data_IF_774889094603
#
_entry.id   IF_774889094603
#
_cell.length_a   1.000
_cell.length_b   1.000
_cell.length_c   1.000
_cell.angle_alpha   90.00
_cell.angle_beta   90.00
_cell.angle_gamma   90.00
#
_symmetry.space_group_name_H-M   'P 1'
#
loop_
_entity.id
_entity.type
_entity.pdbx_description
1 polymer ?
#
# COMPACT_ATOMS: atom_id res chain seq x y z
N UNK A 1 20.57 7.65 -64.44
CA UNK A 1 21.30 9.35 -64.42
C UNK A 1 21.45 8.92 -62.06
N UNK A 2 22.71 8.35 -62.02
CA UNK A 2 23.54 8.49 -61.09
C UNK A 2 23.44 9.39 -59.36
N UNK A 3 22.98 8.44 -58.55
CA UNK A 3 24.06 7.90 -57.92
C UNK A 3 24.74 9.11 -56.50
N UNK A 4 24.50 9.18 -55.48
CA UNK A 4 25.64 8.91 -54.46
C UNK A 4 25.28 7.80 -53.65
N UNK A 5 26.46 7.18 -53.09
CA UNK A 5 26.69 6.49 -51.93
C UNK A 5 27.52 7.36 -51.04
N UNK A 6 27.54 6.87 -49.73
CA UNK A 6 28.78 7.08 -48.48
C UNK A 6 28.26 5.97 -47.09
N UNK A 7 29.34 5.59 -46.81
CA UNK A 7 30.05 4.79 -47.45
C UNK A 7 30.41 4.26 -45.83
N UNK A 8 30.94 2.95 -46.12
CA UNK A 8 30.99 1.83 -44.96
C UNK A 8 32.21 2.16 -44.22
N UNK A 9 32.40 2.34 -42.91
CA UNK A 9 33.78 2.47 -41.99
C UNK A 9 33.86 1.05 -41.02
N UNK A 10 34.19 -0.11 -41.34
CA UNK A 10 34.69 -1.23 -40.64
C UNK A 10 35.68 -0.71 -40.06
N UNK A 11 35.72 -0.36 -38.04
CA UNK A 11 36.74 -0.82 -37.34
C UNK A 11 36.64 -2.21 -36.52
N UNK A 12 37.88 -3.43 -37.01
CA UNK A 12 38.20 -4.21 -35.97
C UNK A 12 38.82 -3.59 -35.12
N UNK A 13 39.12 -3.85 -33.76
CA UNK A 13 39.45 -4.00 -32.67
C UNK A 13 39.53 -4.99 -31.63
N UNK A 14 40.31 -5.73 -32.08
CA UNK A 14 40.69 -7.11 -30.91
C UNK A 14 40.96 -6.60 -30.19
N UNK A 15 40.08 -6.75 -28.97
CA UNK A 15 40.80 -6.15 -27.51
C UNK A 15 40.35 -7.23 -26.71
N UNK A 16 40.83 -8.22 -26.41
CA UNK A 16 40.13 -9.33 -24.94
C UNK A 16 40.58 -9.10 -23.88
N UNK A 17 40.23 -8.89 -22.71
CA UNK A 17 40.61 -8.50 -21.57
C UNK A 17 39.39 -9.26 -20.51
N UNK A 18 39.58 -10.26 -19.56
CA UNK A 18 38.66 -10.78 -18.75
C UNK A 18 38.87 -10.09 -17.79
N UNK A 19 37.54 -9.03 -17.67
CA UNK A 19 37.53 -8.39 -15.59
C UNK A 19 36.22 -8.64 -15.23
N UNK A 20 35.71 -9.59 -14.56
CA UNK A 20 34.34 -9.28 -13.99
C UNK A 20 33.33 -8.40 -13.82
N UNK A 21 32.27 -8.11 -14.33
CA UNK A 21 31.26 -6.99 -14.15
C UNK A 21 30.45 -7.68 -13.15
N UNK A 22 30.20 -7.06 -11.71
CA UNK A 22 28.82 -7.68 -11.32
C UNK A 22 27.85 -6.90 -11.88
N UNK A 23 26.75 -7.53 -11.87
CA UNK A 23 25.33 -6.36 -12.51
C UNK A 23 25.10 -5.79 -11.32
N UNK A 24 25.23 -4.29 -12.02
CA UNK A 24 24.47 -3.01 -11.43
C UNK A 24 23.12 -4.13 -11.93
N UNK A 25 22.32 -3.83 -11.24
CA UNK A 25 20.85 -3.62 -11.02
C UNK A 25 20.84 -2.17 -11.17
N UNK A 26 20.75 -1.65 -11.85
CA UNK A 26 20.02 -0.11 -12.08
C UNK A 26 18.20 -0.27 -11.76
N UNK A 27 18.50 -0.57 -10.16
CA UNK A 27 17.09 0.35 -9.89
C UNK A 27 16.27 1.58 -10.96
N UNK A 28 15.42 1.66 -11.91
CA UNK A 28 15.00 2.48 -12.31
C UNK A 28 13.74 2.49 -11.03
N UNK A 29 13.59 2.84 -10.21
CA UNK A 29 13.21 3.28 -9.09
C UNK A 29 12.98 4.72 -9.73
N UNK A 30 11.65 4.98 -10.63
CA UNK A 30 10.97 6.47 -10.81
C UNK A 30 10.03 6.50 -9.97
N UNK A 31 10.45 6.91 -8.79
CA UNK A 31 10.05 7.18 -7.46
C UNK A 31 8.90 8.41 -7.67
N UNK A 32 7.87 7.74 -8.48
CA UNK A 32 6.55 8.62 -8.16
C UNK A 32 5.89 8.32 -6.79
N UNK A 33 5.63 9.55 -5.66
CA UNK A 33 5.35 9.32 -4.86
C UNK A 33 4.39 8.84 -3.58
N UNK A 34 4.90 7.90 -3.06
CA UNK A 34 4.26 7.44 -1.83
C UNK A 34 5.55 6.65 -0.99
N UNK A 35 5.73 7.17 0.24
CA UNK A 35 6.74 7.00 1.27
C UNK A 35 6.09 5.82 2.34
N UNK A 36 6.21 5.04 1.59
CA UNK A 36 5.51 3.94 2.56
C UNK A 36 6.37 2.53 2.28
N UNK A 37 7.09 1.66 3.23
CA UNK A 37 8.12 1.04 2.39
C UNK A 37 7.30 -0.15 1.71
N UNK A 38 7.24 -0.65 0.61
CA UNK A 38 6.90 -1.66 -0.26
C UNK A 38 7.45 -2.61 0.06
N UNK A 39 8.89 -2.40 1.24
CA UNK A 39 10.45 -3.48 0.71
C UNK A 39 10.25 -4.51 1.95
N UNK A 40 10.23 -5.97 1.28
CA UNK A 40 9.45 -7.43 1.67
C UNK A 40 11.08 -7.13 2.51
N UNK A 41 11.10 -7.61 4.24
CA UNK A 41 12.10 -7.82 4.85
C UNK A 41 12.28 -9.17 5.06
N UNK A 42 13.52 -9.83 4.85
CA UNK A 42 13.71 -11.03 5.21
C UNK A 42 14.76 -11.54 6.57
N UNK A 43 15.12 -12.71 6.75
CA UNK A 43 15.88 -13.44 7.45
C UNK A 43 16.32 -14.46 6.60
N UNK A 44 17.67 -14.83 6.55
CA UNK A 44 18.49 -16.19 6.01
C UNK A 44 19.32 -16.76 7.14
N UNK A 45 19.03 -17.69 7.80
CA UNK A 45 20.06 -19.01 8.18
C UNK A 45 20.33 -20.03 7.67
N UNK A 46 21.46 -20.11 7.70
CA UNK A 46 22.27 -21.62 7.94
C UNK A 46 22.70 -22.24 8.87
N UNK A 47 22.27 -23.99 8.82
CA UNK A 47 22.42 -24.81 9.84
C UNK A 47 23.60 -25.66 9.17
N UNK A 48 24.81 -26.32 9.71
CA UNK A 48 25.51 -25.35 10.68
C UNK A 48 26.19 -24.26 10.09
N UNK A 49 26.27 -22.93 10.90
CA UNK A 49 27.23 -21.84 10.67
C UNK A 49 28.41 -22.48 9.90
N UNK A 50 28.95 -23.34 10.24
CA UNK A 50 30.33 -23.95 9.93
C UNK A 50 30.47 -24.75 8.89
N UNK A 51 31.09 -24.75 7.46
CA UNK A 51 31.40 -25.97 6.50
C UNK A 51 32.08 -26.67 6.98
N UNK A 52 31.96 -27.81 7.36
CA UNK A 52 32.79 -29.46 7.15
C UNK A 52 33.01 -30.05 6.47
N UNK A 53 33.75 -30.53 5.91
CA UNK A 53 33.69 -31.83 4.88
C UNK A 53 32.62 -32.87 5.34
N UNK A 54 31.85 -33.55 4.63
CA UNK A 54 30.44 -34.37 4.67
C UNK A 54 29.39 -34.12 5.36
N UNK A 55 29.30 -32.67 5.85
CA UNK A 55 28.00 -31.68 6.44
C UNK A 55 27.20 -30.92 5.17
N UNK A 56 26.08 -31.45 5.09
CA UNK A 56 25.01 -30.95 4.27
C UNK A 56 24.63 -29.47 5.13
N UNK A 57 24.86 -28.11 4.84
CA UNK A 57 24.10 -27.33 5.25
C UNK A 57 22.91 -27.22 4.98
N UNK A 58 22.28 -26.81 6.45
CA UNK A 58 20.17 -26.24 5.07
C UNK A 58 20.15 -24.59 5.24
N UNK A 59 19.98 -23.90 4.27
CA UNK A 59 19.66 -22.97 4.38
C UNK A 59 17.99 -22.44 4.50
N UNK A 60 17.81 -21.87 5.51
CA UNK A 60 16.24 -21.57 5.46
C UNK A 60 16.31 -20.14 5.35
N UNK A 61 15.38 -19.52 3.98
CA UNK A 61 14.94 -18.37 4.09
C UNK A 61 13.56 -17.63 4.73
N UNK A 62 13.41 -16.90 5.31
CA UNK A 62 11.95 -16.61 5.59
C UNK A 62 11.85 -15.00 5.23
N UNK A 63 10.95 -14.84 4.67
CA UNK A 63 10.59 -13.43 3.73
C UNK A 63 9.26 -12.97 4.28
N UNK A 64 9.10 -11.63 4.93
CA UNK A 64 7.89 -11.16 5.18
C UNK A 64 7.41 -10.15 4.47
N UNK A 65 6.36 -10.13 3.83
CA UNK A 65 5.87 -9.10 3.49
C UNK A 65 5.27 -7.90 3.90
N UNK A 66 5.16 -6.91 3.37
CA UNK A 66 4.57 -5.79 4.00
C UNK A 66 2.67 -6.20 4.16
N UNK A 67 1.96 -5.97 4.93
CA UNK A 67 0.59 -6.36 4.94
C UNK A 67 -0.17 -5.16 4.60
N UNK A 68 -1.03 -6.02 3.51
CA UNK A 68 -1.64 -4.77 2.51
C UNK A 68 -3.49 -4.50 3.12
N UNK A 69 -4.03 -3.48 2.72
CA UNK A 69 -5.52 -3.01 3.18
C UNK A 69 -6.20 -4.45 3.45
N UNK A 70 -6.29 -5.46 2.41
CA UNK A 70 -7.01 -6.42 2.63
C UNK A 70 -6.69 -7.92 3.44
N UNK A 71 -5.56 -7.06 4.27
CA UNK A 71 -4.86 -8.21 5.57
C UNK A 71 -5.69 -7.44 6.73
N UNK A 72 -6.11 -6.17 6.98
CA UNK A 72 -6.58 -5.61 7.96
C UNK A 72 -7.47 -5.23 8.21
N UNK A 73 -8.23 -5.13 7.44
CA UNK A 73 -9.54 -4.48 6.95
C UNK A 73 -10.52 -4.59 5.48
N UNK A 74 -11.79 -4.87 5.83
CA UNK A 74 -12.51 -5.03 4.52
C UNK A 74 -12.82 -3.80 4.05
N UNK A 75 -12.93 -3.57 2.86
CA UNK A 75 -13.50 -1.75 1.68
C UNK A 75 -15.02 -2.47 1.54
N UNK A 76 -15.87 -1.62 1.55
CA UNK A 76 -17.19 -1.82 0.94
C UNK A 76 -17.06 -0.74 -0.28
N UNK A 77 -17.50 -1.12 -1.27
CA UNK A 77 -17.96 -0.30 -2.74
C UNK A 77 -18.31 0.81 -2.48
N UNK A 78 -18.70 1.19 -1.15
CA UNK A 78 -19.08 2.67 -1.16
C UNK A 78 -18.07 3.47 -0.33
N UNK A 79 -17.01 2.54 0.01
CA UNK A 79 -16.18 3.48 1.05
C UNK A 79 -15.98 2.72 2.54
N UNK A 80 -16.92 2.44 3.18
CA UNK A 80 -16.90 2.12 4.24
C UNK A 80 -15.82 1.24 4.66
N UNK A 81 -14.85 1.33 5.91
CA UNK A 81 -13.98 0.10 6.48
C UNK A 81 -14.45 -0.60 7.51
N UNK A 82 -14.58 -1.99 7.64
CA UNK A 82 -14.28 -2.34 8.72
C UNK A 82 -13.37 -3.30 8.94
N UNK A 83 -12.68 -2.82 10.02
CA UNK A 83 -11.29 -3.24 10.59
C UNK A 83 -11.71 -4.75 11.09
N UNK A 84 -10.20 -5.14 10.67
CA UNK A 84 -10.17 -6.91 11.14
C UNK A 84 -9.19 -7.23 11.82
N UNK A 85 -8.45 -5.87 12.24
CA UNK A 85 -7.45 -5.61 13.20
C UNK A 85 -7.44 -4.62 14.03
N UNK A 86 -7.06 -4.50 15.24
CA UNK A 86 -6.34 -3.07 15.61
C UNK A 86 -5.58 -2.46 14.62
N UNK A 87 -5.45 -1.19 14.76
CA UNK A 87 -4.27 -0.27 13.85
C UNK A 87 -4.89 1.50 14.55
N UNK A 88 -3.88 2.02 14.22
CA UNK A 88 -3.59 3.61 13.86
C UNK A 88 -4.58 3.48 12.48
N UNK A 89 -4.91 4.92 12.72
CA UNK A 89 -5.80 5.43 12.02
C UNK A 89 -5.26 7.35 11.42
N UNK A 90 -5.01 7.57 9.98
CA UNK A 90 -4.37 8.76 9.60
C UNK A 90 -5.83 9.23 8.25
N UNK A 91 -5.52 10.59 8.37
CA UNK A 91 -6.72 10.71 7.14
C UNK A 91 -5.86 12.21 6.54
N UNK A 92 -5.94 12.54 5.62
CA UNK A 92 -5.51 13.42 4.92
C UNK A 92 -6.46 13.89 3.64
N UNK A 93 -6.59 15.45 3.59
CA UNK A 93 -7.20 15.89 2.44
C UNK A 93 -6.48 15.81 1.41
N UNK A 94 -6.44 15.17 -0.02
CA UNK A 94 -5.45 15.23 -0.90
C UNK A 94 -5.87 16.53 -2.26
N UNK A 95 -7.34 16.67 -2.12
CA UNK A 95 -8.10 17.68 -2.97
C UNK A 95 -9.61 18.41 -2.74
N UNK A 96 -10.06 19.20 -3.69
CA UNK A 96 -11.21 19.65 -3.33
C UNK A 96 -11.51 20.63 -4.70
N UNK A 97 -12.21 19.92 -6.13
CA UNK A 97 -12.38 20.41 -7.03
C UNK A 97 -14.17 21.34 -7.53
N UNK A 98 -14.38 20.86 -6.31
CA UNK A 98 -16.14 21.78 -6.93
C UNK A 98 -16.19 23.20 -6.99
N UNK A 99 -16.97 23.79 -8.06
CA UNK A 99 -17.28 25.26 -8.38
C UNK A 99 -18.11 25.31 -8.73
N UNK A 100 -19.06 26.71 -8.45
CA UNK A 100 -20.07 26.99 -9.49
C UNK A 100 -19.17 28.47 -10.40
N UNK A 101 -19.40 28.34 -11.64
CA UNK A 101 -19.10 29.10 -12.87
C UNK A 101 -17.51 29.27 -12.38
N UNK A 102 -16.62 30.37 -11.99
CA UNK A 102 -15.76 31.19 -11.78
C UNK A 102 -15.18 30.54 -10.17
N UNK A 103 -16.28 30.26 -9.23
CA UNK A 103 -16.02 30.69 -8.34
C UNK A 103 -15.94 29.42 -7.25
N UNK A 104 -14.96 28.96 -6.49
CA UNK A 104 -14.72 28.02 -5.80
C UNK A 104 -15.99 27.61 -4.78
N UNK A 105 -16.28 26.77 -4.47
CA UNK A 105 -17.26 26.09 -3.22
C UNK A 105 -16.30 25.61 -2.11
N UNK A 106 -16.39 25.58 -0.93
CA UNK A 106 -15.82 24.91 0.24
C UNK A 106 -16.88 23.82 -0.17
N UNK A 107 -16.05 22.82 0.46
CA UNK A 107 -16.28 21.15 0.90
C UNK A 107 -16.25 21.16 2.39
N UNK A 108 -16.95 20.34 3.11
CA UNK A 108 -16.64 19.97 4.30
C UNK A 108 -16.49 18.46 4.51
N UNK A 109 -16.14 18.10 5.32
CA UNK A 109 -15.71 16.34 5.49
C UNK A 109 -15.59 16.22 7.15
N UNK A 110 -16.07 14.79 7.13
CA UNK A 110 -16.75 13.96 8.18
C UNK A 110 -15.81 12.86 8.30
N UNK A 111 -15.93 12.33 9.62
CA UNK A 111 -15.23 11.25 9.62
C UNK A 111 -16.06 10.30 11.23
N UNK A 112 -16.46 9.13 10.91
CA UNK A 112 -16.96 8.68 12.73
C UNK A 112 -16.10 6.97 12.45
N UNK A 113 -15.90 6.92 13.65
CA UNK A 113 -14.91 6.02 13.91
C UNK A 113 -15.60 4.95 15.16
N UNK A 114 -16.72 3.98 14.42
CA UNK A 114 -17.69 3.08 15.15
C UNK A 114 -18.85 3.34 14.87
N UNK A 115 -19.77 2.36 14.43
CA UNK A 115 -20.98 2.90 13.97
C UNK A 115 -21.94 3.71 14.67
N UNK A 116 -21.92 3.76 15.73
CA UNK A 116 -22.92 4.40 17.14
C UNK A 116 -21.62 5.95 17.61
N UNK A 117 -20.35 6.16 17.03
CA UNK A 117 -19.69 7.32 17.47
C UNK A 117 -20.39 8.54 17.12
N UNK A 118 -20.39 9.69 17.22
CA UNK A 118 -20.49 10.89 16.38
C UNK A 118 -19.69 10.95 15.36
N UNK A 119 -20.18 11.90 14.68
CA UNK A 119 -19.36 12.20 13.41
C UNK A 119 -18.48 13.70 13.62
N UNK A 120 -17.05 13.23 13.36
CA UNK A 120 -15.92 14.23 13.82
C UNK A 120 -16.06 14.95 12.35
N UNK A 121 -15.41 16.65 12.79
CA UNK A 121 -15.45 17.49 11.61
C UNK A 121 -14.21 17.14 11.45
N UNK A 122 -13.68 17.07 10.55
CA UNK A 122 -12.01 17.01 10.11
C UNK A 122 -11.63 17.94 8.90
N UNK A 123 -12.29 18.60 8.30
CA UNK A 123 -11.70 19.08 7.29
C UNK A 123 -13.11 20.08 6.94
N UNK A 124 -13.05 21.49 6.39
CA UNK A 124 -13.83 22.64 5.67
C UNK A 124 -13.33 23.78 5.01
N UNK A 125 -12.95 23.81 4.13
CA UNK A 125 -12.54 24.95 3.51
C UNK A 125 -12.68 24.75 1.51
N UNK A 126 -11.72 25.40 1.06
CA UNK A 126 -11.81 25.26 -0.66
C UNK A 126 -10.53 24.70 -1.07
N UNK A 127 -10.20 24.14 -2.34
CA UNK A 127 -8.90 24.19 -2.98
C UNK A 127 -7.70 24.75 -2.27
N UNK A 128 -7.91 25.81 -2.35
CA UNK A 128 -6.66 26.77 -1.88
C UNK A 128 -6.66 26.80 -0.06
N UNK A 129 -7.33 26.05 0.39
CA UNK A 129 -7.04 25.73 1.85
C UNK A 129 -6.61 23.93 2.35
N UNK A 130 -6.69 23.22 0.91
CA UNK A 130 -5.89 21.81 0.94
C UNK A 130 -4.55 21.83 1.54
N UNK A 131 -3.84 21.25 2.28
CA UNK A 131 -2.00 20.89 2.37
C UNK A 131 -2.44 19.34 2.58
N UNK A 132 -2.05 18.69 1.37
CA UNK A 132 -2.02 17.47 1.37
C UNK A 132 -0.95 16.70 1.89
N UNK A 133 0.01 17.60 2.52
CA UNK A 133 1.28 16.62 3.43
C UNK A 133 0.18 16.49 5.10
N UNK A 134 -0.32 17.59 5.34
CA UNK A 134 -0.94 17.53 6.43
C UNK A 134 -2.14 15.86 7.35
N UNK A 135 -1.87 15.75 8.18
CA UNK A 135 -3.09 14.78 8.70
C UNK A 135 -4.32 15.84 9.74
N UNK A 136 -5.14 15.40 8.98
CA UNK A 136 -6.18 16.71 9.57
C UNK A 136 -7.46 15.85 10.61
N UNK A 137 -6.77 14.23 10.38
CA UNK A 137 -7.60 13.71 11.52
C UNK A 137 -6.34 11.94 11.59
N UNK A 138 -6.24 12.09 13.35
CA UNK A 138 -5.52 11.05 13.42
C UNK A 138 -6.28 10.66 14.68
N UNK A 139 -6.18 8.90 14.75
CA UNK A 139 -7.14 7.77 16.23
C UNK A 139 -5.89 6.81 16.22
N UNK A 140 -5.35 6.73 17.11
CA UNK A 140 -4.56 5.64 17.40
C UNK A 140 -5.37 4.41 18.77
N UNK A 141 -4.57 3.35 18.30
CA UNK A 141 -5.76 2.09 18.94
C UNK A 141 -6.92 1.65 18.53
N UNK A 142 -7.12 2.01 17.31
CA UNK A 142 -8.71 1.77 16.94
C UNK A 142 -8.79 -0.08 16.82
N UNK A 143 -10.00 -0.28 17.75
CA UNK A 143 -10.06 -1.64 18.16
C UNK A 143 -10.97 -2.19 16.25
N UNK A 144 -10.34 -3.71 16.56
CA UNK A 144 -10.69 -4.58 15.37
C UNK A 144 -12.17 -4.46 15.63
N UNK A 145 -12.85 -4.93 14.45
CA UNK A 145 -14.67 -5.10 14.32
C UNK A 145 -14.87 -3.34 14.44
N UNK A 146 -14.01 -2.47 13.86
CA UNK A 146 -14.90 -0.95 14.14
C UNK A 146 -14.75 -0.71 12.63
N UNK A 147 -15.97 0.52 12.80
CA UNK A 147 -16.71 0.55 11.47
C UNK A 147 -16.40 2.40 11.51
N UNK A 148 -15.24 2.28 10.04
CA UNK A 148 -15.08 4.02 9.72
C UNK A 148 -15.85 3.94 8.73
N UNK A 149 -16.34 5.24 9.02
CA UNK A 149 -17.26 6.12 7.68
C UNK A 149 -16.56 7.26 7.65
N UNK A 150 -16.90 8.19 6.35
CA UNK A 150 -16.80 9.40 6.16
C UNK A 150 -18.16 9.57 5.26
N UNK A 151 -18.09 10.67 5.60
CA UNK A 151 -19.37 12.07 5.24
C UNK A 151 -18.72 13.39 4.60
N UNK A 152 -19.41 13.67 3.46
CA UNK A 152 -19.27 15.12 3.01
C UNK A 152 -20.21 15.94 2.14
N UNK A 153 -19.80 17.13 2.35
CA UNK A 153 -21.13 18.06 1.98
C UNK A 153 -20.48 19.50 1.42
N UNK A 154 -21.09 20.09 0.55
CA UNK A 154 -20.48 21.14 -0.05
C UNK A 154 -21.81 22.45 -0.03
N UNK A 155 -21.40 23.84 -0.55
CA UNK A 155 -21.90 24.81 -0.17
C UNK A 155 -22.45 25.14 -1.72
N UNK A 156 -23.99 25.50 -1.98
CA UNK A 156 -24.01 26.38 -3.91
C UNK A 156 -23.64 27.58 -3.49
N UNK A 157 -23.59 28.12 -4.67
CA UNK A 157 -23.22 29.39 -4.86
C UNK A 157 -23.40 30.51 -3.72
N UNK A 158 -25.43 30.39 -3.13
CA UNK A 158 -26.05 30.90 -2.78
C UNK A 158 -25.57 30.52 -1.65
N UNK A 159 -24.65 30.03 -0.95
CA UNK A 159 -24.32 29.78 0.73
C UNK A 159 -25.47 28.17 1.30
N UNK A 160 -26.59 27.81 0.38
CA UNK A 160 -26.74 26.67 0.90
C UNK A 160 -26.69 25.88 0.63
N UNK A 161 -26.70 24.51 1.59
CA UNK A 161 -26.10 23.02 1.35
C UNK A 161 -26.73 22.34 0.35
N UNK A 162 -25.46 21.59 -0.73
CA UNK A 162 -26.39 20.53 -1.21
C UNK A 162 -26.77 19.13 -0.11
N UNK A 163 -27.25 18.36 -0.68
CA UNK A 163 -27.46 16.74 -0.06
C UNK A 163 -25.77 15.88 0.74
N UNK A 164 -25.93 15.46 1.71
CA UNK A 164 -24.79 15.10 2.45
C UNK A 164 -24.34 13.69 1.64
N UNK A 165 -23.30 13.65 1.15
CA UNK A 165 -22.97 12.15 1.17
C UNK A 165 -22.24 11.46 1.98
N UNK A 166 -22.25 10.22 1.82
CA UNK A 166 -21.74 9.53 3.08
C UNK A 166 -21.49 8.26 2.87
N UNK A 167 -20.11 7.50 3.06
CA UNK A 167 -19.98 5.55 3.14
C UNK A 167 -20.76 4.62 3.89
N UNK A 168 -21.84 5.17 4.47
CA UNK A 168 -22.82 4.75 5.57
C UNK A 168 -24.23 4.49 4.37
N UNK A 169 -23.82 5.28 3.46
CA UNK A 169 -25.07 5.08 2.18
C UNK A 169 -25.09 4.44 1.45
N UNK A 170 -26.34 4.52 0.51
CA UNK A 170 -26.02 3.83 -0.68
C UNK A 170 -25.92 4.86 -2.11
N UNK A 171 -25.51 5.90 -1.98
CA UNK A 171 -25.09 6.37 -2.70
C UNK A 171 -24.58 6.46 -4.10
N UNK A 172 -24.42 6.16 -4.89
CA UNK A 172 -22.45 6.10 -6.06
C UNK A 172 -21.71 7.66 -5.66
N UNK A 173 -22.65 8.58 -4.99
CA UNK A 173 -21.36 9.82 -4.92
C UNK A 173 -20.23 9.23 -4.17
N UNK A 174 -20.10 8.72 -3.48
CA UNK A 174 -18.81 8.08 -2.53
C UNK A 174 -18.36 6.73 -2.73
N UNK A 175 -17.08 6.62 -3.46
CA UNK A 175 -16.57 5.61 -3.40
C UNK A 175 -14.83 5.16 -2.59
N UNK A 176 -14.73 4.25 -2.12
CA UNK A 176 -13.33 4.14 -1.54
C UNK A 176 -12.41 2.92 -2.39
N UNK A 177 -11.02 3.46 -2.31
CA UNK A 177 -10.50 2.69 -3.63
C UNK A 177 -9.04 2.29 -2.66
N UNK A 178 -8.68 1.01 -3.01
CA UNK A 178 -7.46 1.03 -2.51
C UNK A 178 -6.36 0.29 -4.19
N UNK A 179 -5.41 0.25 -3.52
CA UNK A 179 -4.23 -0.25 -4.96
C UNK A 179 -4.51 -1.12 -5.98
N UNK A 180 -4.52 -0.78 -7.04
CA UNK A 180 -5.02 -1.59 -7.96
C UNK A 180 -6.23 -1.49 -8.93
N UNK A 181 -7.05 -1.15 -7.80
CA UNK A 181 -8.58 -0.70 -7.96
C UNK A 181 -8.90 -0.33 -9.36
N UNK A 182 -9.52 -0.48 -10.21
CA UNK A 182 -9.92 0.53 -11.45
C UNK A 182 -10.90 1.39 -11.08
N UNK A 183 -10.85 2.85 -11.55
CA UNK A 183 -11.43 3.75 -11.23
C UNK A 183 -13.13 3.32 -11.91
N UNK A 184 -14.26 4.02 -11.55
CA UNK A 184 -15.61 3.11 -12.02
C UNK A 184 -15.41 3.72 -13.52
N UNK A 185 -16.02 3.03 -14.76
CA UNK A 185 -17.16 3.75 -15.80
C UNK A 185 -17.75 4.35 -15.82
N UNK A 186 -18.60 4.86 -14.95
CA UNK A 186 -19.47 5.79 -14.47
C UNK A 186 -19.29 7.16 -14.33
N UNK A 187 -17.83 7.23 -14.67
CA UNK A 187 -17.19 8.95 -14.19
C UNK A 187 -16.47 9.15 -15.67
N UNK A 188 -17.69 9.98 -16.24
CA UNK A 188 -17.26 10.55 -17.41
C UNK A 188 -15.70 11.45 -17.18
N UNK A 189 -15.40 11.42 -16.32
CA UNK A 189 -13.95 12.50 -16.55
C UNK A 189 -12.60 11.74 -16.11
N UNK A 190 -12.69 10.76 -15.74
CA UNK A 190 -11.27 9.77 -15.58
C UNK A 190 -10.93 8.77 -17.25
N UNK A 191 -12.02 8.96 -18.15
CA UNK A 191 -12.16 8.40 -19.37
C UNK A 191 -11.70 9.81 -20.74
N UNK A 192 -12.18 11.13 -19.95
CA UNK A 192 -12.22 12.05 -20.96
C UNK A 192 -11.07 13.37 -20.25
N UNK A 193 -9.90 12.81 -19.54
CA UNK A 193 -8.80 13.50 -18.92
C UNK A 193 -8.94 14.87 -18.23
N UNK A 194 -10.09 14.90 -17.79
CA UNK A 194 -10.61 15.48 -16.85
C UNK A 194 -10.40 15.30 -15.22
N UNK A 195 -8.97 14.99 -15.63
CA UNK A 195 -8.41 14.49 -13.77
C UNK A 195 -7.71 15.96 -13.47
N UNK A 196 -8.13 15.87 -12.49
CA UNK A 196 -7.71 17.06 -11.17
C UNK A 196 -6.23 16.80 -11.10
N UNK A 197 -5.18 17.73 -11.33
CA UNK A 197 -3.88 17.62 -10.96
C UNK A 197 -3.62 16.46 -9.51
N UNK A 198 -4.14 17.02 -8.55
CA UNK A 198 -3.98 16.28 -7.35
C UNK A 198 -3.99 14.55 -7.42
N UNK A 199 -5.49 14.55 -8.18
CA UNK A 199 -5.50 13.07 -8.81
C UNK A 199 -4.78 12.29 -9.78
N UNK A 200 -3.80 12.99 -10.59
CA UNK A 200 -2.65 12.27 -11.44
C UNK A 200 -1.80 11.76 -10.83
N UNK A 201 -1.10 12.22 -10.02
CA UNK A 201 -0.50 10.94 -8.78
C UNK A 201 -0.72 9.69 -8.30
N UNK A 202 -2.05 9.44 -8.53
CA UNK A 202 -2.93 8.35 -8.23
C UNK A 202 -3.45 7.63 -8.98
N UNK A 203 -3.58 7.80 -10.33
CA UNK A 203 -3.67 6.84 -11.39
C UNK A 203 -2.19 6.34 -12.50
N UNK A 204 -2.23 5.41 -12.86
CA UNK A 204 -1.86 4.79 -13.56
C UNK A 204 -2.08 5.18 -15.44
N UNK A 205 -1.43 4.58 -16.55
CA UNK A 205 -1.98 5.00 -17.35
C UNK A 205 -3.32 4.16 -18.18
N UNK A 206 -3.81 3.08 -17.04
CA UNK A 206 -4.57 2.59 -17.91
C UNK A 206 -5.76 2.87 -16.36
N UNK A 207 -6.07 3.78 -15.86
CA UNK A 207 -6.96 4.39 -14.94
C UNK A 207 -6.66 3.24 -13.37
N UNK A 208 -5.95 2.84 -13.38
CA UNK A 208 -5.62 1.75 -12.12
C UNK A 208 -5.15 2.95 -11.34
N UNK A 209 -5.79 2.53 -9.78
CA UNK A 209 -5.46 3.41 -8.44
C UNK A 209 -4.01 2.71 -8.27
N UNK A 210 -3.20 4.12 -7.73
CA UNK A 210 -1.76 3.45 -7.56
C UNK A 210 -1.52 4.62 -5.95
N UNK A 211 -1.24 3.30 -4.86
CA UNK A 211 -1.28 3.79 -3.65
C UNK A 211 -0.71 3.03 -2.79
N UNK A 212 -0.05 3.04 -1.31
CA UNK A 212 0.63 2.59 -0.52
C UNK A 212 -0.26 1.09 -0.21
N UNK A 213 0.40 0.10 0.39
CA UNK A 213 -0.28 -1.07 0.47
C UNK A 213 -1.53 -1.04 1.61
N UNK A 214 -1.17 0.02 2.43
CA UNK A 214 -1.88 0.53 2.96
C UNK A 214 -2.81 2.01 3.62
N UNK A 215 -2.55 2.30 2.70
CA UNK A 215 -3.81 3.18 1.68
C UNK A 215 -4.98 3.41 1.17
N UNK A 216 -5.74 3.74 1.01
CA UNK A 216 -7.38 3.85 0.94
C UNK A 216 -7.71 5.24 0.14
N UNK A 217 -7.83 5.27 -0.45
CA UNK A 217 -8.46 7.13 -0.97
C UNK A 217 -10.09 6.66 -1.20
N UNK A 218 -10.68 7.75 -0.80
CA UNK A 218 -11.91 8.54 -0.98
C UNK A 218 -12.41 9.18 -1.96
N UNK A 219 -13.22 9.02 -2.96
CA UNK A 219 -13.39 10.57 -3.77
C UNK A 219 -14.90 10.41 -3.77
N UNK A 220 -15.46 11.74 -3.86
CA UNK A 220 -17.02 12.26 -3.31
C UNK A 220 -17.09 13.29 -4.63
N UNK A 221 -18.21 12.84 -4.82
CA UNK A 221 -19.04 14.04 -5.47
C UNK A 221 -20.31 14.62 -4.87
N UNK A 222 -20.40 15.91 -5.00
CA UNK A 222 -21.28 16.84 -3.53
C UNK A 222 -21.86 17.51 -4.48
N UNK A 223 -22.14 17.78 -5.80
CA UNK A 223 -22.30 18.63 -7.16
C UNK A 223 -23.81 17.79 -7.37
N UNK A 224 -23.72 16.98 -7.99
CA UNK A 224 -25.00 16.09 -8.40
C UNK A 224 -25.04 14.41 -8.02
N UNK A 225 -26.03 13.91 -8.19
CA UNK A 225 -26.02 12.47 -7.44
C UNK A 225 -26.27 11.88 -8.79
N UNK A 226 -26.18 12.14 -9.73
CA UNK A 226 -26.60 11.81 -10.96
C UNK A 226 -25.35 11.34 -11.52
N UNK A 227 -24.94 9.53 -11.63
CA UNK A 227 -24.08 9.36 -12.23
C UNK A 227 -23.61 9.48 -14.03
N UNK A 228 -22.73 9.67 -14.48
CA UNK A 228 -22.76 9.65 -15.98
C UNK A 228 -23.02 11.61 -16.70
N UNK A 229 -23.23 12.32 -15.60
CA UNK A 229 -23.04 13.64 -16.06
C UNK A 229 -22.20 14.14 -16.14
N UNK A 230 -22.13 15.48 -17.20
CA UNK A 230 -20.77 15.62 -17.41
C UNK A 230 -20.07 16.36 -16.33
N UNK A 231 -20.72 17.18 -15.29
CA UNK A 231 -19.91 17.60 -14.29
C UNK A 231 -20.09 16.87 -13.21
N UNK A 232 -20.35 15.12 -13.10
CA UNK A 232 -20.02 13.83 -12.20
C UNK A 232 -18.92 13.68 -11.89
N UNK A 233 -17.78 14.07 -11.54
CA UNK A 233 -16.31 13.78 -11.71
C UNK A 233 -15.44 13.22 -10.79
N UNK A 234 -16.59 12.85 -9.37
CA UNK A 234 -16.02 12.13 -8.49
C UNK A 234 -14.68 13.00 -7.77
N UNK A 235 -14.63 14.23 -7.78
CA UNK A 235 -13.43 15.01 -7.50
C UNK A 235 -13.59 15.96 -6.88
N UNK A 236 -14.83 16.15 -6.31
CA UNK A 236 -15.49 17.34 -5.58
C UNK A 236 -14.70 17.30 -3.56
N UNK A 237 -14.10 16.05 -3.26
CA UNK A 237 -13.08 16.45 -2.43
C UNK A 237 -13.09 14.80 -2.21
N UNK A 238 -11.38 14.44 -2.32
CA UNK A 238 -11.06 13.85 -1.97
C UNK A 238 -9.82 13.74 -0.84
N UNK A 239 -10.13 12.44 0.39
CA UNK A 239 -9.25 12.05 0.98
C UNK A 239 -8.14 10.85 1.00
N UNK A 240 -7.30 10.73 1.77
CA UNK A 240 -6.59 9.65 1.75
C UNK A 240 -6.25 8.91 2.66
N UNK A 241 -6.90 7.67 3.41
CA UNK A 241 -6.87 6.91 4.63
C UNK A 241 -5.84 6.15 5.07
N UNK A 242 -4.63 6.15 5.67
CA UNK A 242 -3.71 5.01 5.96
C UNK A 242 -4.02 4.66 7.34
N UNK A 243 -3.85 3.07 7.33
CA UNK A 243 -4.02 2.25 8.29
C UNK A 243 -2.61 1.73 8.47
N UNK A 244 -2.38 2.46 10.33
CA UNK A 244 -0.88 1.30 10.24
C UNK A 244 -1.50 0.20 11.27
N UNK A 245 -0.63 -0.74 11.60
CA UNK A 245 -0.71 -1.23 12.76
C UNK A 245 -0.12 -0.51 14.17
N UNK A 246 -0.66 -0.95 14.90
CA UNK A 246 -0.33 -0.43 16.56
C UNK A 246 1.20 -0.86 16.12
N UNK A 247 2.48 -0.40 16.71
CA UNK A 247 4.00 -0.60 17.10
C UNK A 247 3.43 -0.98 18.70
N UNK A 248 3.21 -2.44 18.59
CA UNK A 248 3.39 -3.30 19.56
C UNK A 248 5.63 -3.17 20.23
N UNK A 249 5.39 -2.03 21.40
CA UNK A 249 6.66 -2.53 21.60
C UNK A 249 7.37 -3.66 21.64
N UNK A 250 8.15 -4.14 20.45
CA UNK A 250 8.89 -5.22 20.98
C UNK A 250 10.03 -4.87 21.94
N UNK A 251 9.67 -4.68 23.03
CA UNK A 251 11.17 -4.74 24.05
C UNK A 251 10.71 -6.02 24.43
N UNK A 252 11.08 -6.94 23.61
CA UNK A 252 11.12 -8.32 23.92
C UNK A 252 11.47 -9.57 23.27
N UNK A 253 13.01 -9.28 21.89
CA UNK A 253 13.69 -10.10 21.83
C UNK A 253 14.81 -10.54 23.27
N UNK A 254 13.69 -11.11 23.85
CA UNK A 254 14.57 -12.14 25.05
C UNK A 254 15.81 -13.11 24.38
N UNK A 255 16.85 -12.38 24.21
CA UNK A 255 17.91 -13.06 23.74
C UNK A 255 18.84 -14.31 25.02
N UNK A 256 17.95 -14.10 26.02
CA UNK A 256 18.26 -15.33 26.85
C UNK A 256 17.60 -17.05 26.61
N UNK A 257 16.42 -16.71 25.92
CA UNK A 257 16.03 -18.15 25.26
C UNK A 257 16.61 -18.16 23.98
N UNK A 258 17.00 -17.75 23.09
CA UNK A 258 18.11 -18.00 21.82
C UNK A 258 19.47 -18.96 22.95
N UNK A 259 19.79 -19.00 24.15
CA UNK A 259 21.10 -19.20 24.43
C UNK A 259 20.72 -20.94 25.20
N UNK A 260 19.38 -20.99 25.20
CA UNK A 260 19.24 -21.90 26.38
C UNK A 260 18.75 -23.01 25.06
N UNK A 261 18.15 -23.07 24.04
CA UNK A 261 17.92 -24.10 23.10
C UNK A 261 19.41 -24.26 22.60
N UNK A 262 20.28 -24.16 22.14
CA UNK A 262 21.72 -24.35 21.81
C UNK A 262 22.64 -25.03 22.86
N UNK A 263 22.24 -24.77 24.23
CA UNK A 263 22.80 -25.54 25.35
C UNK A 263 22.28 -27.37 25.55
N UNK A 264 21.46 -27.13 25.28
CA UNK A 264 20.21 -28.59 25.64
C UNK A 264 20.46 -29.66 24.03
N UNK A 265 20.61 -29.05 22.95
CA UNK A 265 20.87 -30.12 22.16
C UNK A 265 21.92 -31.15 22.52
N UNK A 266 23.01 -30.78 23.13
CA UNK A 266 24.24 -31.22 23.55
C UNK A 266 24.55 -32.70 24.66
N UNK A 267 23.06 -33.20 24.45
CA UNK A 267 23.18 -34.36 26.06
C UNK A 267 22.10 -35.30 25.63
N UNK A 268 21.91 -36.11 24.43
CA UNK A 268 21.35 -37.12 23.93
C UNK A 268 22.28 -38.26 24.14
N UNK A 269 21.79 -39.41 24.71
CA UNK A 269 23.41 -40.69 24.94
C UNK A 269 23.60 -40.94 23.38
N UNK A 270 24.76 -40.84 22.70
CA UNK A 270 24.66 -41.66 21.69
C UNK A 270 24.89 -42.91 22.12
N UNK A 271 24.25 -44.20 21.54
CA UNK A 271 23.78 -45.33 21.18
C UNK A 271 24.84 -45.55 20.07
N UNK A 272 26.51 -46.18 20.11
CA UNK A 272 27.43 -46.44 19.19
C UNK A 272 26.73 -48.17 18.67
N UNK A 273 26.24 -47.71 17.14
CA UNK A 273 26.34 -48.66 15.71
C UNK A 273 28.03 -48.71 15.56
N UNK A 274 28.79 -50.11 15.58
CA UNK A 274 30.00 -49.89 14.80
C UNK A 274 29.16 -50.46 13.17
N UNK A 275 30.03 -50.17 12.27
CA UNK A 275 29.57 -49.99 11.12
C UNK A 275 30.98 -51.11 10.77
N UNK A 276 31.24 -52.12 10.08
CA UNK A 276 32.14 -53.05 9.18
C UNK A 276 32.64 -52.20 7.64
N UNK A 277 33.50 -52.86 7.66
CA UNK A 277 34.39 -52.43 6.13
C UNK A 277 33.65 -52.51 5.21
N UNK A 278 32.82 -53.10 5.05
CA UNK A 278 31.86 -52.76 3.75
C UNK A 278 30.62 -52.47 3.93
N UNK A 279 30.30 -51.94 5.12
CA UNK A 279 28.91 -50.51 5.01
C UNK A 279 27.29 -50.85 5.04
N UNK A 280 27.59 -52.11 5.31
CA UNK A 280 26.12 -52.72 6.20
C UNK A 280 25.79 -52.34 7.00
N UNK A 281 24.15 -51.40 7.73
CA UNK A 281 24.38 -50.74 9.05
C UNK A 281 22.74 -52.06 9.57
N UNK A 282 23.50 -53.36 10.37
CA UNK A 282 22.37 -54.30 10.93
C UNK A 282 22.14 -53.42 11.74
N UNK A 283 20.69 -53.07 11.54
CA UNK A 283 19.91 -52.61 12.87
C UNK A 283 19.58 -53.38 13.97
N UNK A 284 20.24 -53.12 15.28
CA UNK A 284 19.78 -54.12 16.29
C UNK A 284 18.68 -53.21 16.89
N UNK A 285 17.23 -54.46 16.28
CA UNK A 285 16.06 -54.20 17.49
C UNK A 285 15.89 -54.28 18.86
N UNK A 286 15.56 -53.48 19.65
CA UNK A 286 14.91 -53.45 20.82
C UNK A 286 14.44 -51.89 21.47
#
# INVERSE_FOLDING_TARGET
MIKKAAQLVLFFALGSSLLGDTPRILSNDVSNGHKDPYTPIGSISVTPTVVQPGVRPRMVWGIEYPQAIADISELDPNGTISLQQRVDLKVRVMGVALQAGSTQLPAALWVRVGASAPWELIFYGREGDVRPDEIVFQKRDVPANTQIDFSARSQTASGTWYETQSTSGSSLSVIGMVNGDRVPDFVPAYEQGRIESFMTQFLNEENHVVLGPRDIIHTFELGTSSPGAWWFDMQDIVCMTTLSQVEEEQSGVDRSRLSTDFAQAGNAPVIAGAVDDRGVITLGRR
#
